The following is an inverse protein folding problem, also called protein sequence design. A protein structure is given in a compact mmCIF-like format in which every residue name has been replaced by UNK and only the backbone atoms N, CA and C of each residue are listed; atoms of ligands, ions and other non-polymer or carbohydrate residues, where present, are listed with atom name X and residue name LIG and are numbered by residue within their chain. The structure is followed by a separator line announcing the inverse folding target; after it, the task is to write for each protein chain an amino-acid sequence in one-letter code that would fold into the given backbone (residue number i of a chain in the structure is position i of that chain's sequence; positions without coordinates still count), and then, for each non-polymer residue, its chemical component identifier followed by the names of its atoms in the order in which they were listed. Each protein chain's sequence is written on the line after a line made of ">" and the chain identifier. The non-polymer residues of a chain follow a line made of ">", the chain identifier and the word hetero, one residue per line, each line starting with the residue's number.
data_IF_231140377931
#
_entry.id   IF_231140377931
#
_cell.length_a   1.000
_cell.length_b   1.000
_cell.length_c   1.000
_cell.angle_alpha   90.00
_cell.angle_beta   90.00
_cell.angle_gamma   90.00
#
_symmetry.space_group_name_H-M   'P 1'
#
loop_
_entity.id
_entity.type
_entity.pdbx_description
1 polymer ?
#
# COMPACT_ATOMS: atom_id res chain seq x y z
N UNK A 1 -34.80 37.65 -18.80
CA UNK A 1 -34.30 35.95 -18.94
C UNK A 1 -32.88 35.60 -18.60
N UNK A 2 -32.04 36.34 -18.39
CA UNK A 2 -30.31 36.17 -18.17
C UNK A 2 -30.41 36.25 -16.78
N UNK A 3 -31.19 36.77 -15.54
CA UNK A 3 -31.19 36.78 -14.38
C UNK A 3 -31.40 35.85 -13.61
N UNK A 4 -32.32 34.95 -14.48
CA UNK A 4 -32.75 33.64 -13.51
C UNK A 4 -31.11 32.80 -13.87
N UNK A 5 -30.39 33.03 -15.15
CA UNK A 5 -29.14 31.66 -15.20
C UNK A 5 -28.42 32.13 -13.80
N UNK A 6 -27.98 33.35 -13.61
CA UNK A 6 -26.76 33.90 -12.73
C UNK A 6 -27.30 33.43 -11.22
N UNK A 7 -28.76 33.00 -10.66
CA UNK A 7 -28.79 32.56 -9.99
C UNK A 7 -28.77 31.04 -9.73
N UNK A 8 -28.78 30.85 -11.27
CA UNK A 8 -29.09 28.82 -10.96
C UNK A 8 -27.36 28.79 -11.23
N UNK A 9 -26.54 29.38 -11.74
CA UNK A 9 -24.89 29.55 -11.48
C UNK A 9 -24.43 29.58 -10.31
N UNK A 10 -24.79 30.48 -9.45
CA UNK A 10 -24.36 30.87 -7.90
C UNK A 10 -24.87 29.74 -7.22
N UNK A 11 -26.06 29.50 -7.85
CA UNK A 11 -26.72 27.74 -6.35
C UNK A 11 -25.47 26.46 -6.51
N UNK A 12 -25.01 26.34 -7.88
CA UNK A 12 -24.33 25.37 -8.21
C UNK A 12 -23.02 25.43 -7.80
N UNK A 13 -22.74 26.61 -7.49
CA UNK A 13 -21.56 27.29 -7.00
C UNK A 13 -21.13 26.75 -5.51
N UNK A 14 -22.18 27.78 -5.42
CA UNK A 14 -22.40 27.24 -3.55
C UNK A 14 -22.45 25.98 -2.96
N UNK A 15 -23.14 25.03 -3.81
CA UNK A 15 -23.12 23.37 -3.72
C UNK A 15 -21.83 22.80 -4.13
N UNK A 16 -21.39 23.45 -4.65
CA UNK A 16 -19.82 22.63 -5.20
C UNK A 16 -18.84 22.41 -3.54
N UNK A 17 -18.67 24.19 -3.59
CA UNK A 17 -17.92 24.79 -2.20
C UNK A 17 -18.66 23.97 -1.06
N UNK A 18 -19.59 23.90 -0.75
CA UNK A 18 -20.15 22.80 0.56
C UNK A 18 -19.94 21.20 0.02
N UNK A 19 -19.80 20.69 -1.08
CA UNK A 19 -19.09 19.38 -1.33
C UNK A 19 -18.11 19.71 -0.99
N UNK A 20 -17.11 20.47 -1.94
CA UNK A 20 -15.70 20.61 -1.41
C UNK A 20 -15.61 20.05 0.28
N UNK A 21 -16.03 21.03 0.87
CA UNK A 21 -15.78 21.62 2.47
C UNK A 21 -16.39 20.39 3.45
N UNK A 22 -17.02 19.66 2.58
CA UNK A 22 -17.67 18.44 3.28
C UNK A 22 -17.06 16.88 3.04
N UNK A 23 -16.22 17.36 2.23
CA UNK A 23 -15.23 15.94 1.71
C UNK A 23 -14.22 15.89 2.72
N UNK A 24 -14.90 15.23 3.85
CA UNK A 24 -13.56 14.73 4.69
C UNK A 24 -12.94 13.49 4.20
N UNK A 25 -11.48 13.44 3.75
CA UNK A 25 -10.51 12.45 3.74
C UNK A 25 -10.75 11.71 5.27
N UNK A 26 -10.89 10.58 5.51
CA UNK A 26 -9.97 9.84 6.69
C UNK A 26 -8.64 9.81 6.45
N UNK A 27 -8.18 10.21 7.28
CA UNK A 27 -6.74 10.07 6.97
C UNK A 27 -5.94 8.62 7.62
N UNK A 28 -6.37 8.11 6.77
CA UNK A 28 -6.56 6.17 7.18
C UNK A 28 -4.95 5.49 7.78
N UNK A 29 -4.96 6.35 8.90
CA UNK A 29 -3.38 5.91 10.06
C UNK A 29 -3.34 4.15 9.96
N UNK A 30 -2.68 3.90 8.83
CA UNK A 30 -2.23 2.43 8.90
C UNK A 30 -0.37 2.03 9.32
N UNK A 31 -0.40 2.30 10.64
CA UNK A 31 1.27 2.38 10.94
C UNK A 31 1.92 0.94 10.61
N UNK A 32 1.36 -0.23 10.96
CA UNK A 32 1.93 -1.39 10.86
C UNK A 32 0.96 -2.67 9.84
N UNK A 33 1.87 -3.30 9.47
CA UNK A 33 0.88 -4.19 8.54
C UNK A 33 1.18 -5.67 9.24
N UNK A 34 0.07 -6.38 9.55
CA UNK A 34 0.50 -7.99 9.89
C UNK A 34 0.26 -9.09 9.09
N UNK A 35 1.05 -9.56 8.48
CA UNK A 35 0.94 -11.02 7.40
C UNK A 35 1.54 -12.21 8.36
N UNK A 36 0.06 -12.89 8.09
CA UNK A 36 0.15 -14.38 7.85
C UNK A 36 -0.27 -15.38 7.23
N UNK A 37 0.93 -16.36 7.16
CA UNK A 37 1.08 -17.22 5.62
C UNK A 37 1.91 -18.30 6.10
N UNK A 38 2.45 -18.67 4.76
CA UNK A 38 3.41 -19.87 4.61
C UNK A 38 4.40 -19.02 3.78
N UNK A 39 5.62 -19.87 3.48
CA UNK A 39 6.41 -19.71 2.42
C UNK A 39 6.03 -18.35 1.35
N UNK A 40 4.98 -17.79 0.67
CA UNK A 40 4.81 -17.02 0.05
C UNK A 40 4.80 -16.03 0.47
N UNK A 41 4.73 -15.60 1.81
CA UNK A 41 4.38 -14.38 2.32
C UNK A 41 5.78 -14.46 3.34
N UNK A 42 6.50 -14.69 3.53
CA UNK A 42 7.80 -15.39 4.59
C UNK A 42 8.88 -14.50 3.89
N UNK A 43 9.53 -13.38 5.04
CA UNK A 43 10.11 -12.47 4.28
C UNK A 43 11.69 -12.80 5.23
N UNK A 44 11.63 -13.77 5.80
CA UNK A 44 12.66 -14.50 6.71
C UNK A 44 12.40 -15.08 8.34
N UNK A 45 10.99 -15.23 8.66
CA UNK A 45 10.58 -15.75 9.62
C UNK A 45 11.16 -17.18 9.97
N UNK A 46 10.58 -17.91 9.22
CA UNK A 46 11.45 -18.95 9.15
C UNK A 46 13.25 -19.08 9.77
N UNK A 47 13.81 -18.82 8.88
CA UNK A 47 15.05 -18.52 8.68
C UNK A 47 15.91 -17.99 10.56
N UNK A 48 14.77 -16.85 11.03
CA UNK A 48 15.27 -16.28 11.75
C UNK A 48 15.09 -17.18 13.26
N UNK A 49 14.17 -17.50 13.00
CA UNK A 49 13.08 -18.16 14.20
C UNK A 49 13.36 -19.81 14.59
N UNK A 50 13.83 -20.87 13.57
CA UNK A 50 14.33 -21.81 13.36
C UNK A 50 15.32 -22.12 13.26
N UNK A 51 16.43 -21.08 12.34
CA UNK A 51 17.70 -21.11 11.79
C UNK A 51 17.63 -21.96 10.75
N UNK A 52 16.74 -21.92 9.85
CA UNK A 52 16.41 -22.51 8.35
C UNK A 52 17.28 -21.81 7.89
N UNK A 53 17.93 -22.69 6.90
CA UNK A 53 19.15 -22.17 5.97
C UNK A 53 18.76 -22.07 4.62
N UNK A 54 17.42 -20.83 3.85
CA UNK A 54 18.07 -21.11 2.50
C UNK A 54 19.04 -20.83 1.28
N UNK A 55 19.14 -21.96 1.32
CA UNK A 55 20.75 -22.06 0.35
C UNK A 55 19.92 -21.87 -1.24
N UNK A 56 21.05 -21.25 -2.17
CA UNK A 56 20.39 -21.48 -3.81
C UNK A 56 19.49 -22.33 -3.77
N UNK A 57 18.34 -21.41 -5.27
CA UNK A 57 18.62 -20.52 -5.51
C UNK A 57 18.08 -19.02 -5.25
N UNK A 58 17.57 -19.15 -3.95
CA UNK A 58 16.61 -17.99 -3.28
C UNK A 58 17.15 -16.87 -2.75
N UNK A 59 17.17 -15.64 -3.43
CA UNK A 59 17.67 -14.54 -3.89
C UNK A 59 18.55 -14.09 -4.75
N UNK A 60 18.90 -15.23 -5.63
CA UNK A 60 20.39 -14.92 -6.37
C UNK A 60 20.11 -13.86 -7.61
N UNK A 61 18.52 -13.94 -7.89
CA UNK A 61 18.44 -12.89 -9.33
C UNK A 61 18.43 -11.71 -8.89
N UNK A 62 17.19 -11.13 -8.15
CA UNK A 62 17.00 -9.67 -7.94
C UNK A 62 17.88 -9.27 -6.78
N UNK A 63 17.67 -10.00 -5.54
CA UNK A 63 19.12 -9.36 -4.31
C UNK A 63 20.53 -9.53 -4.96
N UNK A 64 20.93 -10.21 -5.64
CA UNK A 64 22.56 -10.56 -5.61
C UNK A 64 22.76 -11.15 -4.07
N UNK A 65 22.38 -12.11 -3.34
CA UNK A 65 22.45 -12.54 -2.34
C UNK A 65 22.66 -14.14 -1.94
N UNK A 66 23.42 -14.62 -1.10
CA UNK A 66 23.35 -15.93 -1.55
C UNK A 66 22.09 -16.39 -0.56
N UNK A 67 21.74 -15.67 0.13
CA UNK A 67 20.41 -16.01 1.36
C UNK A 67 19.27 -14.93 1.75
N UNK A 68 18.68 -14.93 1.24
CA UNK A 68 17.92 -13.62 1.71
C UNK A 68 16.29 -13.91 3.09
N UNK A 69 16.18 -15.00 3.26
CA UNK A 69 15.32 -15.69 4.09
C UNK A 69 14.29 -15.89 3.06
N UNK A 70 13.92 -15.33 2.04
CA UNK A 70 12.72 -15.33 0.94
C UNK A 70 12.06 -16.92 0.02
N UNK A 71 11.55 -17.18 0.44
CA UNK A 71 11.78 -18.51 -0.58
C UNK A 71 11.46 -18.35 -2.15
N UNK A 72 11.77 -17.34 -2.47
CA UNK A 72 11.88 -16.31 -3.85
C UNK A 72 13.49 -15.74 -4.44
N UNK A 73 13.34 -15.20 -5.72
CA UNK A 73 14.29 -14.94 -6.09
C UNK A 73 14.10 -12.97 -5.82
N UNK A 74 13.56 -12.60 -5.52
CA UNK A 74 13.02 -11.20 -5.45
C UNK A 74 12.07 -10.80 -4.42
N UNK A 75 11.29 -9.96 -4.47
CA UNK A 75 10.16 -9.49 -3.62
C UNK A 75 8.59 -10.23 -3.93
N UNK A 76 8.14 -10.30 -2.56
CA UNK A 76 6.91 -11.29 -2.32
C UNK A 76 6.09 -10.06 -2.36
N UNK A 77 4.35 -10.93 -2.77
CA UNK A 77 3.21 -9.97 -3.09
C UNK A 77 3.18 -8.92 -1.48
N UNK A 78 3.53 -9.34 -0.64
CA UNK A 78 3.73 -8.41 0.98
C UNK A 78 4.35 -7.57 0.72
N UNK A 79 5.76 -6.97 -0.24
CA UNK A 79 6.04 -6.19 -0.35
C UNK A 79 5.32 -4.39 -0.85
N UNK A 80 4.66 -5.58 -2.03
CA UNK A 80 3.84 -4.55 -2.99
C UNK A 80 2.82 -4.06 -2.55
N UNK A 81 2.06 -4.96 -1.64
CA UNK A 81 0.80 -4.49 -0.68
C UNK A 81 1.51 -3.53 0.48
N UNK A 82 2.06 -3.79 1.09
CA UNK A 82 3.19 -2.90 2.00
C UNK A 82 3.11 -1.53 1.67
N UNK A 83 4.00 -1.48 0.18
CA UNK A 83 3.96 -0.29 -0.51
C UNK A 83 3.18 0.37 -0.80
N UNK A 84 2.22 -0.25 -1.70
CA UNK A 84 0.92 0.59 -1.79
C UNK A 84 0.40 1.01 -0.64
N UNK A 85 -0.17 0.49 0.34
CA UNK A 85 -0.01 0.98 1.85
C UNK A 85 0.37 2.85 2.34
N UNK A 86 1.68 2.67 2.05
CA UNK A 86 2.36 3.48 2.69
C UNK A 86 2.26 4.38 1.78
N UNK A 87 2.42 4.17 0.22
CA UNK A 87 2.12 5.25 -0.64
C UNK A 87 0.73 6.17 -0.64
N UNK A 88 -0.31 5.33 -0.48
CA UNK A 88 -1.92 6.17 -0.01
C UNK A 88 -1.50 6.93 1.36
N UNK A 89 -0.98 7.48 2.29
CA UNK A 89 -0.58 8.05 3.37
C UNK A 89 0.45 9.25 3.10
N UNK A 90 0.89 8.77 1.71
CA UNK A 90 1.82 9.99 1.14
C UNK A 90 0.93 11.11 0.14
#
# INVERSE_FOLDING_TARGET
>A
MASKNYNVVAFKVVLHCICLAVANSSDLSYPAVFNFGDSNSDTGDLAAGLGFQLIQPYGQSYFNASSTGRFCNGRLIVDFLSKFLTLLHL
#
